data_IF_812783612175
#
_entry.id   IF_812783612175
#
_cell.length_a   1.000
_cell.length_b   1.000
_cell.length_c   1.000
_cell.angle_alpha   90.00
_cell.angle_beta   90.00
_cell.angle_gamma   90.00
#
_symmetry.space_group_name_H-M   'P 1'
#
loop_
_entity.id
_entity.type
_entity.pdbx_description
1 polymer ?
#
# COMPACT_ATOMS: atom_id res chain seq x y z
N UNK A 1 29.59 3.44 -1.76
CA UNK A 1 27.93 4.43 -0.57
C UNK A 1 27.95 3.64 0.91
N UNK A 2 28.57 5.13 1.48
CA UNK A 2 28.24 4.57 3.12
C UNK A 2 26.67 4.09 3.55
N UNK A 3 26.88 3.07 4.39
CA UNK A 3 25.71 2.54 4.73
C UNK A 3 25.39 3.26 5.77
N UNK A 4 23.69 4.30 5.49
CA UNK A 4 23.85 5.54 5.88
C UNK A 4 22.93 4.87 6.62
N UNK A 5 22.65 4.70 8.23
CA UNK A 5 22.41 3.85 9.09
C UNK A 5 21.23 5.03 9.41
N UNK A 6 19.47 4.59 9.18
CA UNK A 6 18.65 5.00 9.77
C UNK A 6 17.73 4.72 11.17
N UNK A 7 18.28 5.26 12.88
CA UNK A 7 17.94 4.61 13.38
C UNK A 7 16.34 4.49 13.99
N UNK A 8 15.89 4.97 12.94
CA UNK A 8 14.04 4.98 12.79
C UNK A 8 13.63 4.12 12.11
N UNK A 9 14.91 3.23 11.28
CA UNK A 9 14.37 2.16 10.65
C UNK A 9 14.48 0.91 11.63
N UNK A 10 15.71 0.73 12.12
CA UNK A 10 15.61 -0.33 13.03
C UNK A 10 15.04 -0.48 14.06
N UNK A 11 14.56 0.96 15.06
CA UNK A 11 13.83 0.65 15.72
C UNK A 11 12.24 0.37 15.20
N UNK A 12 11.67 1.14 14.29
CA UNK A 12 10.44 0.12 13.77
C UNK A 12 10.38 -1.08 13.34
N UNK A 13 11.37 -1.43 13.01
CA UNK A 13 11.75 -2.90 12.34
C UNK A 13 11.74 -3.86 14.04
N UNK A 14 12.31 -3.17 14.92
CA UNK A 14 12.49 -4.25 16.23
C UNK A 14 10.90 -4.40 16.26
N UNK A 15 10.19 -3.23 16.62
CA UNK A 15 9.14 -3.00 17.05
C UNK A 15 8.15 -4.33 15.94
N UNK A 16 7.93 -3.74 14.93
CA UNK A 16 7.41 -4.29 13.77
C UNK A 16 7.62 -5.85 13.94
N UNK A 17 8.84 -6.67 14.21
CA UNK A 17 9.06 -8.08 14.23
C UNK A 17 8.92 -8.71 15.91
N UNK A 18 8.72 -7.95 16.90
CA UNK A 18 8.31 -8.07 18.10
C UNK A 18 7.10 -8.32 17.58
N UNK A 19 5.96 -7.66 17.26
CA UNK A 19 4.62 -7.90 17.31
C UNK A 19 4.36 -8.96 16.19
N UNK A 20 5.22 -9.06 15.13
CA UNK A 20 4.89 -10.03 14.21
C UNK A 20 5.48 -11.72 15.22
N UNK A 21 6.07 -11.74 15.56
CA UNK A 21 6.68 -13.06 16.38
C UNK A 21 5.87 -13.47 18.04
N UNK A 22 5.13 -12.23 18.40
CA UNK A 22 4.09 -12.71 19.29
C UNK A 22 2.42 -12.61 18.70
N UNK A 23 2.48 -12.20 17.60
CA UNK A 23 1.02 -12.49 17.11
C UNK A 23 0.39 -14.31 16.00
N UNK A 24 2.11 -14.12 15.27
CA UNK A 24 1.55 -15.18 13.92
C UNK A 24 2.95 -16.31 14.90
N UNK A 25 2.25 -17.87 14.15
CA UNK A 25 3.10 -18.87 14.10
C UNK A 25 4.34 -18.56 13.97
N UNK A 26 5.63 -18.84 14.57
CA UNK A 26 6.82 -19.30 13.82
C UNK A 26 7.16 -19.02 12.59
N UNK A 27 6.60 -20.45 11.18
CA UNK A 27 6.47 -20.40 10.23
C UNK A 27 6.19 -19.04 9.15
N UNK A 28 4.80 -18.43 10.00
CA UNK A 28 4.70 -17.44 9.52
C UNK A 28 5.20 -15.99 9.21
N UNK A 29 5.95 -16.21 10.93
CA UNK A 29 6.85 -14.91 11.33
C UNK A 29 7.94 -15.33 10.41
N UNK A 30 8.20 -16.15 10.06
CA UNK A 30 9.83 -16.06 9.13
C UNK A 30 9.20 -15.71 8.23
N UNK A 31 8.53 -15.76 7.44
CA UNK A 31 7.62 -16.10 5.90
C UNK A 31 7.84 -14.24 5.86
N UNK A 32 6.92 -13.61 6.93
CA UNK A 32 7.08 -12.50 6.79
C UNK A 32 8.72 -11.47 6.71
N UNK A 33 9.35 -12.22 7.32
CA UNK A 33 10.31 -11.71 8.11
C UNK A 33 11.30 -11.95 6.29
N UNK A 34 11.26 -12.51 5.82
CA UNK A 34 12.28 -12.82 4.86
C UNK A 34 11.55 -12.17 3.57
N UNK A 35 10.18 -12.01 3.84
CA UNK A 35 9.64 -10.82 2.94
C UNK A 35 10.08 -9.68 2.82
N UNK A 36 10.47 -9.14 4.01
CA UNK A 36 10.85 -8.06 4.32
C UNK A 36 12.15 -7.61 3.85
N UNK A 37 13.19 -8.43 3.89
CA UNK A 37 14.05 -8.69 3.51
C UNK A 37 14.62 -8.20 1.78
N UNK A 38 13.57 -8.99 1.20
CA UNK A 38 13.87 -8.80 0.02
C UNK A 38 13.03 -7.96 -0.37
N UNK A 39 11.95 -7.36 -0.16
CA UNK A 39 11.21 -6.11 -0.32
C UNK A 39 12.64 -5.07 -0.09
N UNK A 40 12.88 -4.93 0.80
CA UNK A 40 14.09 -4.07 1.69
C UNK A 40 15.30 -3.85 0.19
N UNK A 41 15.96 -4.96 -0.09
CA UNK A 41 16.68 -5.29 -0.99
C UNK A 41 16.70 -4.73 -2.70
N UNK A 42 15.08 -4.93 -2.82
CA UNK A 42 14.75 -4.51 -4.12
C UNK A 42 14.92 -2.85 -3.96
N UNK A 43 14.43 -2.40 -2.81
CA UNK A 43 14.52 -0.91 -2.90
C UNK A 43 16.16 -0.63 -2.06
N UNK A 44 16.97 -0.94 -2.07
CA UNK A 44 18.19 -0.73 -0.91
C UNK A 44 18.97 0.53 -1.83
N UNK A 45 18.15 1.08 -2.94
CA UNK A 45 19.06 2.45 -3.78
C UNK A 45 17.76 2.98 -4.19
N UNK A 46 16.79 2.99 -3.65
CA UNK A 46 15.20 3.85 -3.45
C UNK A 46 15.34 5.00 -2.21
N UNK A 47 14.84 6.33 -2.70
CA UNK A 47 14.93 6.95 -1.50
C UNK A 47 13.52 7.64 -1.30
N UNK A 48 12.68 7.63 -0.10
CA UNK A 48 11.44 7.89 -0.29
C UNK A 48 11.60 9.42 0.70
N UNK A 49 11.31 10.51 0.60
CA UNK A 49 11.02 12.03 0.77
C UNK A 49 12.47 12.34 1.64
N UNK A 50 13.72 11.34 1.41
CA UNK A 50 15.17 11.80 1.66
C UNK A 50 15.32 11.05 2.87
N UNK A 51 14.47 9.99 3.46
CA UNK A 51 14.68 8.81 4.16
C UNK A 51 14.84 7.31 3.33
N UNK A 52 15.38 6.26 3.54
CA UNK A 52 15.28 4.89 3.09
C UNK A 52 13.76 4.40 3.26
N UNK A 53 13.94 3.91 1.85
CA UNK A 53 12.28 3.52 1.03
C UNK A 53 11.95 2.44 1.74
N UNK A 54 13.03 1.73 2.43
CA UNK A 54 12.50 0.41 3.70
C UNK A 54 11.64 1.24 4.40
N UNK A 55 11.73 2.24 5.28
CA UNK A 55 10.78 3.04 6.42
C UNK A 55 9.02 3.21 5.98
N UNK A 56 8.77 3.14 4.48
CA UNK A 56 7.94 3.67 4.26
C UNK A 56 6.99 1.69 4.18
N UNK A 57 7.84 0.77 3.68
CA UNK A 57 7.10 -0.29 3.61
C UNK A 57 7.01 -1.03 5.11
N UNK A 58 7.90 -1.28 5.94
CA UNK A 58 7.98 -0.96 7.09
C UNK A 58 6.49 -0.15 7.76
N UNK A 59 6.42 0.71 7.71
CA UNK A 59 5.33 1.43 8.37
C UNK A 59 3.81 1.31 7.75
N UNK A 60 4.25 0.82 6.51
CA UNK A 60 2.48 0.19 6.12
C UNK A 60 2.40 -0.74 6.68
N UNK A 61 2.97 -1.87 6.22
CA UNK A 61 2.65 -3.43 7.19
C UNK A 61 2.56 -3.42 8.57
N UNK A 62 3.34 -2.35 9.13
CA UNK A 62 3.02 -2.16 10.99
C UNK A 62 1.38 -1.32 11.10
N UNK A 63 1.42 -0.73 10.46
CA UNK A 63 -0.26 -0.04 10.03
C UNK A 63 -1.61 -0.83 9.67
N UNK A 64 -1.02 -1.95 8.76
CA UNK A 64 -1.83 -3.36 8.84
C UNK A 64 -2.02 -4.35 10.30
N UNK A 65 -0.69 -4.40 10.97
CA UNK A 65 -0.62 -4.84 12.28
C UNK A 65 -1.76 -4.66 13.27
N UNK A 66 -1.66 -2.95 13.36
CA UNK A 66 -2.30 -2.02 14.38
C UNK A 66 -3.81 -1.65 14.21
N UNK A 67 -4.18 -1.90 12.81
CA UNK A 67 -5.71 -1.74 12.36
C UNK A 67 -6.56 -3.23 12.87
N UNK A 68 -5.54 -4.04 12.85
CA UNK A 68 -6.29 -5.30 13.92
C UNK A 68 -5.55 -6.62 12.69
N UNK A 69 -4.82 -6.61 11.71
CA UNK A 69 -4.78 -8.04 10.75
C UNK A 69 -3.48 -8.50 11.64
N UNK A 70 -3.55 -8.90 12.63
CA UNK A 70 -2.15 -9.44 13.22
C UNK A 70 -2.42 -11.07 13.71
N UNK A 71 -2.77 -11.50 12.68
CA UNK A 71 -2.66 -13.45 12.78
C UNK A 71 -2.66 -13.90 11.57
N UNK A 72 -2.35 -15.60 11.14
CA UNK A 72 -2.01 -16.29 10.38
C UNK A 72 -2.49 -15.79 9.51
N UNK A 73 -3.97 -16.05 9.09
CA UNK A 73 -4.80 -16.00 8.10
C UNK A 73 -4.63 -14.34 7.28
N UNK A 74 -3.54 -13.19 7.78
CA UNK A 74 -3.49 -12.00 7.53
C UNK A 74 -1.99 -12.05 6.69
N UNK A 75 -1.16 -13.07 7.27
CA UNK A 75 0.14 -12.94 6.31
C UNK A 75 0.49 -12.58 5.52
N UNK A 76 -0.48 -13.22 4.28
CA UNK A 76 -0.41 -12.47 2.89
C UNK A 76 -0.53 -11.43 2.57
N UNK A 77 -1.64 -10.09 3.24
CA UNK A 77 -2.06 -8.91 3.31
C UNK A 77 -0.90 -8.49 4.11
N UNK A 78 0.02 -8.61 5.48
CA UNK A 78 1.33 -8.24 5.60
C UNK A 78 1.85 -8.02 4.43
N UNK A 79 2.52 -9.13 3.89
CA UNK A 79 3.83 -9.63 2.89
C UNK A 79 3.24 -8.35 1.92
N UNK A 80 2.27 -9.10 1.36
CA UNK A 80 1.62 -7.71 0.16
C UNK A 80 1.97 -6.45 0.77
N UNK A 81 1.56 -5.40 1.87
CA UNK A 81 1.88 -4.60 2.14
C UNK A 81 3.42 -4.24 2.37
N UNK A 82 4.38 -4.89 2.56
CA UNK A 82 5.79 -4.97 2.24
C UNK A 82 6.14 -5.14 1.00
N UNK A 83 5.09 -5.41 -0.27
CA UNK A 83 5.66 -5.76 -1.86
C UNK A 83 4.82 -4.58 -2.32
N UNK A 84 3.97 -3.57 -1.98
CA UNK A 84 3.20 -2.86 -2.24
C UNK A 84 3.25 -1.84 -3.53
N UNK A 85 4.17 -1.66 -3.41
CA UNK A 85 4.89 -0.22 -4.29
C UNK A 85 6.24 -1.27 -5.54
N UNK A 86 6.38 -2.48 -5.27
CA UNK A 86 7.37 -3.43 -5.62
C UNK A 86 7.33 -3.54 -7.43
N UNK A 87 5.60 -3.42 -7.81
CA UNK A 87 4.82 -3.68 -9.57
C UNK A 87 5.34 -2.47 -9.95
N UNK A 88 5.59 -1.66 -9.05
CA UNK A 88 5.24 0.09 -9.25
C UNK A 88 6.95 0.51 -9.75
N UNK A 89 7.31 0.46 -8.73
CA UNK A 89 8.99 1.37 -8.67
C UNK A 89 10.15 0.77 -9.12
N UNK A 90 10.18 -0.47 -8.91
CA UNK A 90 10.86 -1.91 -8.98
C UNK A 90 11.16 -3.21 -9.48
N UNK A 91 10.35 -2.89 -11.08
CA UNK A 91 9.89 -4.27 -11.95
C UNK A 91 10.90 -5.04 -12.47
N UNK A 92 11.75 -4.08 -12.86
CA UNK A 92 12.94 -4.83 -13.45
C UNK A 92 14.01 -5.18 -12.00
N UNK A 93 14.21 -5.47 -11.25
CA UNK A 93 14.59 -5.67 -10.07
C UNK A 93 13.94 -6.90 -9.72
N UNK A 94 12.59 -7.10 -9.61
CA UNK A 94 11.81 -8.62 -9.17
C UNK A 94 12.10 -9.25 -10.49
N UNK A 95 11.83 -9.02 -11.55
CA UNK A 95 12.45 -9.59 -13.07
C UNK A 95 14.10 -10.27 -12.82
N UNK A 96 14.69 -9.36 -12.09
CA UNK A 96 16.42 -9.74 -12.01
C UNK A 96 16.20 -10.85 -11.10
N UNK A 97 15.30 -10.68 -9.66
CA UNK A 97 15.50 -11.76 -8.52
C UNK A 97 15.00 -13.06 -8.77
N UNK A 98 13.99 -12.84 -9.71
CA UNK A 98 13.55 -14.29 -10.32
C UNK A 98 14.65 -14.97 -11.44
N UNK A 99 16.02 -14.48 -11.64
CA UNK A 99 16.78 -14.81 -12.65
C UNK A 99 16.40 -15.14 -14.17
N UNK A 100 15.19 -13.89 -14.50
CA UNK A 100 14.84 -13.79 -15.69
C UNK A 100 15.29 -12.90 -16.44
N UNK A 101 16.38 -12.36 -15.68
CA UNK A 101 17.36 -11.33 -16.68
C UNK A 101 18.59 -11.82 -17.58
N UNK A 102 18.23 -11.99 -18.90
CA UNK A 102 18.96 -12.48 -20.13
C UNK A 102 18.39 -14.34 -20.59
N UNK A 103 17.34 -14.41 -20.22
CA UNK A 103 16.78 -15.79 -21.04
C UNK A 103 15.47 -16.16 -21.56
N UNK A 104 14.61 -15.39 -22.40
CA UNK A 104 14.06 -15.74 -22.71
C UNK A 104 12.84 -16.51 -22.81
N UNK A 105 12.28 -16.46 -21.53
CA UNK A 105 11.11 -16.72 -20.28
C UNK A 105 10.31 -15.51 -20.08
N UNK A 106 9.18 -14.82 -20.92
CA UNK A 106 8.76 -14.27 -20.48
C UNK A 106 7.88 -14.25 -19.01
N UNK A 107 8.59 -14.08 -18.12
CA UNK A 107 7.93 -13.93 -16.64
C UNK A 107 7.28 -12.67 -16.55
N UNK A 108 6.56 -12.37 -16.46
CA UNK A 108 5.34 -11.16 -15.89
C UNK A 108 5.33 -10.99 -14.36
N UNK A 109 5.51 -9.75 -14.15
CA UNK A 109 6.20 -9.05 -12.78
C UNK A 109 4.99 -9.82 -11.80
N UNK A 110 3.71 -9.79 -12.28
CA UNK A 110 2.47 -11.02 -11.55
C UNK A 110 3.46 -12.47 -11.07
N UNK A 111 3.90 -12.87 -12.14
CA UNK A 111 4.68 -14.30 -11.77
C UNK A 111 5.78 -14.27 -11.40
N UNK A 112 6.76 -13.23 -11.13
CA UNK A 112 7.80 -13.16 -10.58
C UNK A 112 7.44 -13.10 -8.77
N UNK A 113 6.39 -12.35 -8.25
CA UNK A 113 6.13 -11.66 -7.09
C UNK A 113 5.58 -13.59 -6.66
N UNK A 114 4.58 -14.05 -7.24
CA UNK A 114 4.28 -15.38 -6.68
C UNK A 114 5.39 -16.30 -6.86
N UNK A 115 6.42 -16.32 -7.73
CA UNK A 115 7.20 -17.08 -7.20
C UNK A 115 7.74 -16.75 -5.67
N UNK A 116 8.61 -15.58 -5.67
CA UNK A 116 9.39 -14.50 -4.51
C UNK A 116 8.88 -15.19 -3.19
N UNK A 117 7.04 -14.80 -3.44
CA UNK A 117 6.26 -15.18 -1.81
C UNK A 117 5.61 -16.33 -2.01
N UNK A 118 6.09 -17.04 -2.71
CA UNK A 118 5.42 -18.17 -3.17
C UNK A 118 3.84 -18.30 -2.51
N UNK A 119 2.69 -17.36 -3.49
CA UNK A 119 1.65 -16.94 -2.47
C UNK A 119 0.94 -16.07 -3.77
N UNK A 120 0.35 -16.65 -4.68
CA UNK A 120 -1.02 -16.03 -5.64
C UNK A 120 -1.93 -14.41 -5.14
N UNK A 121 -2.11 -14.74 -3.93
CA UNK A 121 -2.81 -14.01 -3.18
C UNK A 121 -2.54 -12.63 -2.72
N UNK A 122 -0.79 -12.78 -2.53
CA UNK A 122 0.24 -11.56 -2.84
C UNK A 122 0.37 -10.91 -3.28
N UNK A 123 1.07 -11.48 -4.89
CA UNK A 123 0.75 -10.96 -6.09
C UNK A 123 -0.41 -10.63 -6.38
N UNK A 124 -1.74 -10.97 -6.27
CA UNK A 124 -2.90 -10.73 -6.46
C UNK A 124 -3.49 -9.56 -5.76
N UNK A 125 -3.01 -9.10 -4.49
CA UNK A 125 -3.00 -8.23 -3.58
C UNK A 125 -2.06 -6.90 -3.90
N UNK A 126 -0.85 -7.15 -4.08
CA UNK A 126 -0.30 -5.86 -4.86
C UNK A 126 -0.78 -5.82 -6.47
N UNK A 127 -1.10 -6.01 -7.22
CA UNK A 127 -1.72 -5.64 -8.28
C UNK A 127 -2.93 -4.85 -8.50
N UNK A 128 -3.46 -5.30 -7.43
CA UNK A 128 -4.81 -4.56 -6.66
C UNK A 128 -4.83 -3.10 -6.45
N UNK A 129 -3.66 -2.88 -5.23
CA UNK A 129 -3.36 -1.79 -4.94
C UNK A 129 -2.07 -0.79 -5.89
N UNK A 130 -1.64 -1.89 -6.82
CA UNK A 130 -0.75 -0.75 -7.88
C UNK A 130 -0.64 -0.11 -8.80
N UNK A 131 -0.84 1.19 -8.56
CA UNK A 131 -0.94 2.28 -10.06
C UNK A 131 -0.63 1.62 -11.06
N UNK A 132 -1.33 1.88 -12.29
CA UNK A 132 -0.94 1.71 -13.53
C UNK A 132 -0.04 2.99 -14.13
N UNK A 133 0.72 2.59 -14.58
CA UNK A 133 1.89 3.53 -15.74
C UNK A 133 0.93 4.48 -16.41
N UNK A 134 1.30 5.66 -16.21
CA UNK A 134 0.61 7.18 -16.32
C UNK A 134 0.90 6.92 -17.75
N UNK A 135 -0.23 6.77 -18.84
CA UNK A 135 -0.15 7.07 -20.18
C UNK A 135 0.81 7.71 -21.49
N UNK A 136 1.38 7.55 -21.75
CA UNK A 136 2.55 8.31 -22.72
C UNK A 136 1.50 9.41 -23.53
N UNK A 137 0.42 9.12 -24.10
CA UNK A 137 -0.45 9.69 -25.41
C UNK A 137 -1.39 10.93 -24.33
N UNK A 138 -0.79 11.38 -22.72
CA UNK A 138 -1.52 12.35 -22.18
C UNK A 138 -0.60 13.11 -21.52
N UNK A 139 -0.89 14.34 -21.82
CA UNK A 139 -0.01 15.32 -21.59
C UNK A 139 0.35 14.99 -20.08
N UNK A 140 1.67 15.07 -19.48
CA UNK A 140 1.44 15.01 -18.12
C UNK A 140 1.39 15.88 -17.07
N UNK A 141 0.55 16.87 -17.44
CA UNK A 141 0.19 18.32 -16.30
C UNK A 141 -0.42 17.65 -14.91
N UNK A 142 -0.12 18.07 -13.80
CA UNK A 142 -0.70 18.09 -12.12
C UNK A 142 -1.72 17.76 -12.57
N UNK A 143 -2.17 18.35 -13.19
CA UNK A 143 -3.88 18.48 -13.29
C UNK A 143 -4.81 16.94 -13.42
N UNK A 144 -3.92 16.31 -14.89
CA UNK A 144 -4.11 15.35 -15.62
C UNK A 144 -3.29 13.93 -14.87
N UNK A 145 -2.11 13.70 -14.42
CA UNK A 145 -1.82 13.28 -13.30
C UNK A 145 -3.04 12.62 -12.35
N UNK A 146 -3.97 14.00 -11.20
CA UNK A 146 -4.29 13.45 -10.30
C UNK A 146 -5.38 12.75 -10.69
N UNK A 147 -6.09 13.33 -12.08
CA UNK A 147 -7.45 13.01 -12.30
C UNK A 147 -7.21 11.04 -13.06
N UNK A 148 -5.92 11.03 -13.64
CA UNK A 148 -5.48 9.53 -13.52
C UNK A 148 -4.96 8.27 -12.60
N UNK A 149 -5.01 9.36 -11.77
CA UNK A 149 -5.09 8.89 -10.34
C UNK A 149 -6.18 8.10 -9.52
N UNK A 150 -6.82 9.38 -9.66
CA UNK A 150 -8.02 8.72 -8.70
C UNK A 150 -9.03 8.60 -9.68
N UNK A 151 -8.89 8.07 -11.19
CA UNK A 151 -10.22 7.31 -11.72
C UNK A 151 -9.66 5.91 -12.04
N UNK A 152 -7.92 5.60 -11.66
CA UNK A 152 -7.59 3.90 -11.62
C UNK A 152 -7.92 3.24 -10.37
N UNK A 153 -7.73 4.49 -9.40
CA UNK A 153 -8.62 3.87 -7.90
C UNK A 153 -9.94 3.62 -7.95
N UNK A 154 -10.71 4.41 -8.63
CA UNK A 154 -11.98 4.25 -9.03
C UNK A 154 -12.14 2.98 -10.13
N UNK A 155 -11.41 3.07 -10.66
CA UNK A 155 -11.85 1.19 -11.83
C UNK A 155 -11.53 0.13 -10.97
N UNK A 156 -11.04 0.45 -10.21
CA UNK A 156 -10.28 -0.63 -9.61
C UNK A 156 -10.83 -1.22 -8.35
N UNK A 157 -11.86 -0.49 -7.69
CA UNK A 157 -12.35 -0.58 -6.34
C UNK A 157 -13.53 -0.02 -5.95
N UNK A 158 -14.14 0.74 -7.51
CA UNK A 158 -15.83 0.69 -7.34
C UNK A 158 -16.14 0.41 -8.96
N UNK A 159 -15.45 0.47 -9.79
CA UNK A 159 -15.89 -0.09 -11.27
C UNK A 159 -16.49 -1.46 -11.51
N UNK A 160 -17.60 -1.54 -12.76
CA UNK A 160 -17.99 -3.00 -13.27
C UNK A 160 -16.52 -4.36 -13.10
N UNK A 161 -16.49 -4.65 -11.10
CA UNK A 161 -15.93 -6.30 -11.37
C UNK A 161 -16.73 -6.68 -12.02
N UNK A 162 -16.50 -7.76 -12.87
CA UNK A 162 -17.71 -9.06 -12.80
C UNK A 162 -18.29 -9.75 -12.04
N UNK A 163 -19.14 -9.92 -11.39
CA UNK A 163 -19.87 -10.76 -10.13
C UNK A 163 -18.90 -12.11 -10.14
N UNK A 164 -18.78 -12.78 -11.41
CA UNK A 164 -17.75 -13.84 -11.09
C UNK A 164 -16.25 -14.21 -10.92
N UNK A 165 -16.13 -12.89 -10.95
CA UNK A 165 -14.30 -12.81 -9.98
C UNK A 165 -13.83 -11.82 -9.10
N UNK A 166 -15.61 -11.52 -8.34
CA UNK A 166 -15.50 -10.51 -7.29
C UNK A 166 -15.42 -11.85 -5.36
N UNK A 167 -14.51 -11.38 -5.21
CA UNK A 167 -14.39 -11.46 -3.49
C UNK A 167 -14.38 -10.55 -2.87
N UNK A 168 -15.25 -10.37 -1.96
CA UNK A 168 -15.77 -9.70 -1.10
C UNK A 168 -14.59 -9.11 0.11
N UNK A 169 -13.77 -10.03 0.74
CA UNK A 169 -12.85 -10.25 1.55
C UNK A 169 -11.78 -9.74 1.29
N UNK A 170 -11.33 -10.34 0.15
CA UNK A 170 -10.07 -10.05 -0.61
C UNK A 170 -9.89 -8.37 -1.10
N UNK A 171 -11.24 -7.80 -1.73
CA UNK A 171 -11.54 -6.07 -2.13
C UNK A 171 -11.15 -5.38 -1.02
N UNK A 172 -12.08 -6.14 0.12
CA UNK A 172 -11.95 -5.26 1.80
C UNK A 172 -10.47 -5.32 2.26
N UNK A 173 -9.96 -6.01 2.24
CA UNK A 173 -8.72 -6.22 2.34
C UNK A 173 -7.81 -5.21 1.35
N UNK A 174 -7.67 -5.61 0.67
CA UNK A 174 -7.11 -4.65 -0.74
C UNK A 174 -7.05 -3.14 -0.41
N UNK A 175 -8.62 -3.00 -0.10
CA UNK A 175 -9.10 -1.21 0.21
C UNK A 175 -8.10 -0.51 1.66
N UNK A 176 -8.17 -1.74 2.71
CA UNK A 176 -7.89 -1.47 4.00
C UNK A 176 -6.28 -1.17 3.81
N UNK A 177 -5.46 -1.83 3.10
CA UNK A 177 -3.85 -1.64 2.68
C UNK A 177 -4.12 -0.22 1.60
N UNK A 178 -4.63 -0.08 0.77
CA UNK A 178 -4.80 0.95 0.25
C UNK A 178 -4.88 2.31 0.85
N UNK A 179 -5.76 2.39 2.16
CA UNK A 179 -6.55 3.57 3.18
C UNK A 179 -4.81 3.41 3.77
N UNK A 180 -4.03 2.47 4.22
CA UNK A 180 -3.17 2.73 5.00
C UNK A 180 -1.63 3.60 4.42
N UNK A 181 -2.00 2.87 3.14
CA UNK A 181 -0.60 3.07 1.93
C UNK A 181 -1.19 4.85 2.04
N UNK A 182 -1.84 5.34 1.51
CA UNK A 182 -2.39 6.53 1.43
C UNK A 182 -2.26 7.40 3.08
N UNK A 183 -2.43 6.77 4.43
CA UNK A 183 -2.47 7.34 5.31
C UNK A 183 -1.08 7.72 5.88
N UNK A 184 -0.21 6.62 5.64
CA UNK A 184 1.46 6.85 5.81
C UNK A 184 2.15 7.85 4.80
N UNK A 185 1.68 7.49 3.36
CA UNK A 185 2.11 8.66 2.41
C UNK A 185 1.44 10.39 2.98
N UNK A 186 0.37 10.80 3.37
CA UNK A 186 -0.16 11.67 4.04
C UNK A 186 0.70 12.28 5.20
N UNK A 187 1.19 11.77 6.07
CA UNK A 187 1.77 11.85 7.19
C UNK A 187 2.94 12.05 7.27
N UNK A 188 3.55 12.30 5.67
CA UNK A 188 5.22 12.80 5.31
C UNK A 188 4.80 13.56 4.32
N UNK A 189 3.39 14.10 4.03
CA UNK A 189 3.62 15.67 3.67
C UNK A 189 4.46 17.10 3.79
N UNK A 190 4.68 16.83 5.07
CA UNK A 190 5.32 17.98 6.12
C UNK A 190 6.99 17.64 6.20
N UNK A 191 7.81 16.72 5.30
CA UNK A 191 9.26 16.67 4.88
C UNK A 191 8.91 17.10 3.97
N UNK A 192 7.80 17.48 2.69
CA UNK A 192 8.34 17.93 1.14
C UNK A 192 8.78 18.96 1.34
N UNK A 193 9.87 19.51 0.75
CA UNK A 193 10.37 20.67 0.87
C UNK A 193 9.63 21.72 0.06
N UNK A 194 9.48 21.31 -1.40
CA UNK A 194 9.34 21.91 -2.44
C UNK A 194 7.54 21.95 -2.08
N UNK A 195 7.07 23.66 -1.90
CA UNK A 195 6.19 23.77 -1.74
C UNK A 195 4.98 23.76 -3.03
N UNK A 196 5.49 23.55 -3.77
CA UNK A 196 4.57 23.51 -5.16
C UNK A 196 3.97 22.14 -5.31
N UNK A 197 4.81 20.75 -5.19
CA UNK A 197 5.26 19.57 -5.14
C UNK A 197 4.74 19.39 -3.49
N UNK A 198 4.32 19.77 -2.88
CA UNK A 198 3.73 19.45 -1.60
C UNK A 198 2.16 19.90 -1.99
N UNK A 199 1.81 21.14 -2.47
CA UNK A 199 0.32 21.44 -2.98
C UNK A 199 -0.20 20.10 -4.06
N UNK A 200 0.76 20.27 -4.71
CA UNK A 200 0.41 19.45 -5.96
C UNK A 200 -0.24 17.64 -5.41
N UNK A 201 0.72 17.74 -4.45
CA UNK A 201 0.29 15.57 -3.24
C UNK A 201 -0.71 16.12 -2.73
N UNK A 202 -0.92 16.99 -1.90
CA UNK A 202 -2.18 17.18 -1.36
C UNK A 202 -3.46 17.18 -1.99
N UNK A 203 -3.71 17.71 -3.04
CA UNK A 203 -4.31 17.61 -4.44
C UNK A 203 -4.49 16.59 -4.73
N UNK A 204 -3.43 15.90 -4.70
CA UNK A 204 -3.67 14.32 -5.43
C UNK A 204 -4.35 13.28 -4.48
N UNK A 205 -4.01 13.45 -2.84
CA UNK A 205 -4.73 12.86 -1.74
C UNK A 205 -5.72 13.30 -1.27
N UNK A 206 -6.39 14.34 -1.23
CA UNK A 206 -7.61 15.00 -1.55
C UNK A 206 -8.71 14.23 -2.69
N UNK A 207 -8.28 14.04 -3.96
CA UNK A 207 -9.32 13.41 -4.61
C UNK A 207 -9.15 11.83 -4.71
N UNK A 208 -7.88 11.19 -4.28
CA UNK A 208 -7.75 9.73 -3.63
C UNK A 208 -8.57 9.12 -1.81
N UNK A 209 -8.41 10.32 -1.13
CA UNK A 209 -9.52 9.90 -0.07
C UNK A 209 -11.15 9.67 -0.33
N UNK A 210 -11.37 10.83 -1.07
CA UNK A 210 -12.75 10.55 -1.79
C UNK A 210 -13.19 9.19 -2.33
N UNK A 211 -12.48 8.85 -3.58
CA UNK A 211 -12.67 7.31 -4.14
C UNK A 211 -12.12 6.40 -3.03
N UNK A 212 -11.32 6.26 -1.97
CA UNK A 212 -11.55 5.58 -0.77
C UNK A 212 -12.24 5.51 0.16
N UNK A 213 -12.66 6.34 0.74
CA UNK A 213 -13.92 6.81 1.36
C UNK A 213 -15.58 5.64 0.70
N UNK A 214 -15.63 6.01 -0.62
CA UNK A 214 -16.84 5.57 -1.26
C UNK A 214 -16.32 4.01 -1.49
N UNK A 215 -15.31 3.56 -1.84
CA UNK A 215 -14.37 2.05 -1.89
C UNK A 215 -14.96 1.18 -0.62
N UNK A 216 -14.69 2.21 0.46
CA UNK A 216 -14.55 1.63 2.04
C UNK A 216 -16.11 1.42 2.54
N UNK A 217 -17.14 2.39 1.94
CA UNK A 217 -18.69 2.12 2.39
C UNK A 217 -18.66 0.96 1.32
N UNK A 218 -18.90 0.58 0.18
CA UNK A 218 -18.97 -0.69 -0.45
C UNK A 218 -18.16 -1.69 0.31
N UNK A 219 -17.16 -2.02 0.29
CA UNK A 219 -16.04 -2.78 0.46
C UNK A 219 -15.91 -3.65 1.99
N UNK A 220 -15.65 -2.30 2.68
CA UNK A 220 -15.36 -2.64 4.37
C UNK A 220 -17.00 -2.71 5.00
N UNK A 221 -17.51 -1.53 5.21
CA UNK A 221 -18.97 -1.81 6.16
C UNK A 221 -19.54 -2.21 5.73
N UNK A 222 -20.00 -3.26 4.72
CA UNK A 222 -20.84 -4.07 4.52
C UNK A 222 -20.39 -5.68 4.53
N UNK A 223 -19.03 -5.88 4.63
CA UNK A 223 -18.58 -6.77 4.91
C UNK A 223 -18.01 -7.63 6.19
N UNK A 224 -18.63 -8.26 6.90
CA UNK A 224 -18.32 -8.96 7.84
C UNK A 224 -16.89 -9.60 7.84
N UNK A 225 -16.28 -9.45 7.52
CA UNK A 225 -14.91 -10.47 7.14
C UNK A 225 -13.88 -9.19 7.39
N UNK A 226 -13.92 -7.81 7.25
CA UNK A 226 -13.53 -6.68 7.20
C UNK A 226 -13.92 -5.54 8.66
N UNK A 227 -15.22 -6.11 8.99
CA UNK A 227 -16.03 -4.77 9.94
C UNK A 227 -15.43 -4.59 10.88
N UNK A 228 -14.43 -5.73 11.71
CA UNK A 228 -13.92 -6.03 12.60
C UNK A 228 -13.06 -4.83 12.59
N UNK A 229 -12.12 -4.61 11.63
CA UNK A 229 -11.39 -3.48 11.43
C UNK A 229 -11.98 -1.90 11.19
N UNK A 230 -13.31 -1.74 11.32
CA UNK A 230 -13.78 -0.55 10.61
C UNK A 230 -13.21 0.60 11.70
N UNK A 231 -13.32 0.29 12.98
CA UNK A 231 -13.23 1.59 13.30
C UNK A 231 -11.81 2.21 13.24
N UNK A 232 -10.88 1.39 13.29
CA UNK A 232 -9.27 1.35 13.19
C UNK A 232 -9.02 2.10 11.62
N UNK A 233 -9.89 1.45 10.74
CA UNK A 233 -9.84 2.30 9.41
C UNK A 233 -10.52 3.35 9.26
N UNK A 234 -11.26 3.52 10.28
CA UNK A 234 -11.83 5.23 10.19
C UNK A 234 -11.14 6.06 10.48
N UNK A 235 -10.48 5.54 11.72
CA UNK A 235 -9.61 6.67 12.17
C UNK A 235 -8.12 7.17 11.23
N UNK A 236 -7.55 5.72 10.11
CA UNK A 236 -6.86 6.08 9.49
C UNK A 236 -7.35 7.48 8.67
N UNK A 237 -8.86 7.32 8.22
CA UNK A 237 -9.47 7.71 6.91
C UNK A 237 -9.70 9.48 7.91
N UNK A 238 -9.95 9.41 9.00
CA UNK A 238 -10.36 10.84 9.62
C UNK A 238 -8.76 11.27 9.47
N UNK A 239 -7.21 10.91 10.05
CA UNK A 239 -6.10 10.94 9.86
C UNK A 239 -5.28 11.22 8.30
N UNK A 240 -6.14 10.73 7.31
CA UNK A 240 -5.76 11.66 6.05
C UNK A 240 -6.10 12.93 5.98
N UNK A 241 -7.68 12.81 6.18
CA UNK A 241 -8.36 14.32 6.42
C UNK A 241 -7.45 15.00 6.94
N UNK A 242 -7.42 15.09 7.82
CA UNK A 242 -6.23 15.88 9.01
C UNK A 242 -4.91 16.15 8.41
N UNK A 243 -4.14 15.60 7.86
CA UNK A 243 -2.89 15.39 6.90
C UNK A 243 -2.89 16.43 6.17
N UNK A 244 -4.15 16.12 5.02
CA UNK A 244 -4.25 17.20 4.08
C UNK A 244 -5.15 18.40 3.90
N UNK A 245 -4.88 18.71 5.38
CA UNK A 245 -5.58 19.83 5.61
C UNK A 245 -7.57 19.87 5.86
N UNK A 246 -8.25 20.16 6.77
CA UNK A 246 -9.64 20.00 6.90
C UNK A 246 -10.46 20.93 5.72
N UNK A 247 -10.62 19.88 4.66
CA UNK A 247 -11.59 20.78 3.24
C UNK A 247 -12.83 20.37 3.82
N UNK A 248 -13.83 20.99 4.10
CA UNK A 248 -15.33 20.89 4.98
C UNK A 248 -15.85 19.88 4.65
N UNK A 249 -15.42 18.36 4.46
CA UNK A 249 -16.17 17.32 3.99
C UNK A 249 -16.68 16.45 5.14
N UNK A 250 -16.55 16.66 6.05
CA UNK A 250 -17.48 15.92 7.41
C UNK A 250 -18.16 16.72 8.27
N UNK A 251 -18.92 17.88 8.41
CA UNK A 251 -19.86 18.80 9.14
C UNK A 251 -21.80 17.93 8.55
N UNK A 252 -21.40 17.18 8.32
CA UNK A 252 -22.54 16.41 8.09
C UNK A 252 -22.82 14.95 8.46
N UNK A 253 -22.08 14.26 8.89
CA UNK A 253 -22.17 12.88 9.44
C UNK A 253 -21.92 12.18 10.95
N UNK A 254 -22.26 13.17 11.87
CA UNK A 254 -22.37 12.67 13.33
C UNK A 254 -23.75 13.06 13.65
N UNK A 255 -25.04 13.23 12.70
CA UNK A 255 -26.16 13.21 13.45
C UNK A 255 -27.08 11.91 12.51
N UNK A 256 -26.89 10.87 12.47
CA UNK A 256 -27.76 10.27 11.86
C UNK A 256 -27.77 8.72 13.09
#
# INVERSE_FOLDING_TARGET
MENMHYPEVEDLKDQFFGIIENSFSADEAERIRSAHNIASDLHRDKLYASVSYDLHLLEVAEGLVHVGFASDQHADLIIAGLYHDSFEDVPEQLLQFVGSGNGSGDVSVTEALEKITKSEKVALFVQMVSNRPFPDDIEPTEENKIRFYADNLRQKFIGDVSEQEYDPELFGKAVALKIIDTYKNTKRLHSVKSKTKRAYLRKKYTESLKVLEEAYKLHVLGNPSVADQAEELNKCLDGIELSIGRSHVMEGYLER
#
